data_IF_328281078967
#
_entry.id   IF_328281078967
#
_cell.length_a   1.000
_cell.length_b   1.000
_cell.length_c   1.000
_cell.angle_alpha   90.00
_cell.angle_beta   90.00
_cell.angle_gamma   90.00
#
_symmetry.space_group_name_H-M   'P 1'
#
loop_
_entity.id
_entity.type
_entity.pdbx_description
1 polymer ?
#
# COMPACT_ATOMS: atom_id res chain seq x y z
N UNK A 1 -1.71 3.44 -4.16
CA UNK A 1 -1.63 4.75 -3.32
C UNK A 1 -0.41 5.09 -2.63
N UNK A 2 -0.43 6.30 -2.80
CA UNK A 2 1.07 7.24 -2.12
C UNK A 2 0.60 8.40 -1.46
N UNK A 3 1.17 8.37 -0.13
CA UNK A 3 1.37 9.52 1.01
C UNK A 3 2.11 10.19 0.41
N UNK A 4 2.26 11.42 0.24
CA UNK A 4 3.31 12.52 -0.33
C UNK A 4 3.58 13.29 0.89
N UNK A 5 5.35 13.40 1.25
CA UNK A 5 5.60 13.74 2.18
C UNK A 5 6.72 14.25 1.83
N UNK A 6 7.61 15.54 2.91
CA UNK A 6 8.49 16.00 2.76
C UNK A 6 8.34 17.30 2.49
N UNK A 7 9.51 18.24 2.77
CA UNK A 7 9.70 19.11 2.28
C UNK A 7 8.87 19.61 1.06
N UNK A 8 8.03 21.15 0.99
CA UNK A 8 7.43 21.28 -0.80
C UNK A 8 8.87 21.85 -1.72
N UNK A 9 8.65 21.03 -2.68
CA UNK A 9 9.61 20.91 -4.04
C UNK A 9 10.59 20.07 -4.25
N UNK A 10 10.11 18.57 -3.50
CA UNK A 10 11.39 17.93 -3.16
C UNK A 10 10.27 16.07 -3.21
N UNK A 11 10.08 15.96 -4.38
CA UNK A 11 9.67 14.97 -4.81
C UNK A 11 9.48 13.55 -3.59
N UNK A 12 8.95 13.00 -2.30
CA UNK A 12 8.90 12.19 -1.77
C UNK A 12 7.62 11.60 -1.39
N UNK A 13 7.63 9.95 -1.64
CA UNK A 13 6.13 9.71 -1.32
C UNK A 13 6.25 7.76 -0.61
N UNK A 14 5.43 7.81 0.46
CA UNK A 14 5.44 6.56 0.83
C UNK A 14 4.29 5.60 -0.02
N UNK A 15 4.34 4.86 -0.53
CA UNK A 15 3.62 3.85 -0.86
C UNK A 15 3.01 3.04 -0.23
N UNK A 16 1.57 2.97 0.40
CA UNK A 16 0.88 1.92 1.02
C UNK A 16 0.77 0.96 0.33
N UNK A 17 1.05 -0.25 0.72
CA UNK A 17 1.31 -1.85 0.04
C UNK A 17 0.09 -2.85 0.01
N UNK A 18 -0.44 -2.45 1.04
CA UNK A 18 -1.36 -3.49 1.63
C UNK A 18 -1.94 -2.88 3.16
N UNK A 19 -2.99 -3.67 3.49
CA UNK A 19 -3.79 -3.45 4.92
C UNK A 19 -4.54 -4.24 5.08
N UNK A 20 -5.08 -4.17 6.41
CA UNK A 20 -6.67 -5.13 6.80
C UNK A 20 -8.04 -3.78 6.10
N UNK A 21 -8.94 -4.90 6.06
CA UNK A 21 -10.18 -3.66 6.03
C UNK A 21 -10.83 -3.96 7.35
N UNK A 22 -10.54 -3.28 8.68
CA UNK A 22 -11.55 -3.50 9.81
C UNK A 22 -12.87 -3.05 9.79
N UNK A 23 -13.02 -2.19 9.01
CA UNK A 23 -14.69 -1.76 8.81
C UNK A 23 -15.22 -1.45 7.13
N UNK A 24 -16.36 -2.10 7.36
CA UNK A 24 -16.88 -2.06 5.66
C UNK A 24 -16.59 -3.37 4.60
N UNK A 25 -16.45 -4.50 5.42
CA UNK A 25 -15.65 -5.33 4.34
C UNK A 25 -16.73 -6.06 3.69
N UNK A 26 -17.67 -6.03 3.53
CA UNK A 26 -18.96 -6.24 2.63
C UNK A 26 -18.56 -5.15 1.83
N UNK A 27 -18.82 -3.65 1.73
CA UNK A 27 -18.70 -2.84 0.72
C UNK A 27 -17.14 -3.18 -0.20
N UNK A 28 -16.04 -3.00 0.97
CA UNK A 28 -14.89 -3.69 0.21
C UNK A 28 -14.77 -5.07 -0.90
N UNK A 29 -15.56 -6.35 -0.51
CA UNK A 29 -16.32 -7.11 -1.25
C UNK A 29 -16.81 -6.89 -2.61
N UNK A 30 -17.54 -5.92 -2.25
CA UNK A 30 -18.58 -5.64 -3.70
C UNK A 30 -17.09 -5.06 -4.50
N UNK A 31 -16.40 -4.41 -4.24
CA UNK A 31 -15.12 -3.53 -5.04
C UNK A 31 -14.37 -4.66 -5.60
N UNK A 32 -14.14 -5.96 -4.89
CA UNK A 32 -12.96 -6.51 -4.77
C UNK A 32 -13.64 -8.26 -4.62
N UNK A 33 -14.30 -8.11 -6.01
CA UNK A 33 -15.29 -9.99 -6.67
C UNK A 33 -13.96 -11.09 -6.52
N UNK A 34 -12.75 -10.58 -6.70
CA UNK A 34 -11.86 -11.47 -6.95
C UNK A 34 -11.33 -12.20 -5.80
N UNK A 35 -11.42 -11.27 -4.63
CA UNK A 35 -10.85 -11.78 -3.26
C UNK A 35 -11.90 -13.13 -2.82
N UNK A 36 -10.69 -14.16 -2.62
CA UNK A 36 -11.09 -15.41 -1.43
C UNK A 36 -11.88 -15.18 0.23
N UNK A 37 -11.19 -14.01 0.26
CA UNK A 37 -11.26 -14.10 1.88
C UNK A 37 -10.92 -12.50 2.06
N UNK A 38 -11.29 -11.84 3.31
CA UNK A 38 -11.18 -10.54 4.05
C UNK A 38 -9.66 -10.25 4.13
N UNK A 39 -9.03 -11.37 3.87
CA UNK A 39 -6.97 -10.68 4.06
C UNK A 39 -6.72 -10.58 2.85
N UNK A 40 -7.52 -10.95 1.92
CA UNK A 40 -6.97 -10.76 0.39
C UNK A 40 -7.56 -9.55 -0.05
N UNK A 41 -8.57 -8.83 0.29
CA UNK A 41 -9.65 -7.27 0.05
C UNK A 41 -8.54 -6.52 -0.17
N UNK A 42 -7.22 -6.08 0.73
CA UNK A 42 -6.45 -5.04 0.38
C UNK A 42 -4.92 -5.55 0.30
N UNK A 43 -4.26 -6.97 0.43
CA UNK A 43 -3.17 -7.96 -0.31
C UNK A 43 -2.42 -7.16 -1.49
N UNK A 44 -2.32 -5.93 -1.23
CA UNK A 44 -1.18 -5.43 -2.64
C UNK A 44 -1.58 -3.77 -3.16
N UNK A 45 -0.89 -3.27 -3.51
CA UNK A 45 -0.96 -1.82 -3.75
C UNK A 45 -2.42 -1.47 -4.21
N UNK A 46 -2.60 -2.28 -5.81
CA UNK A 46 -3.75 -1.42 -6.56
C UNK A 46 -5.24 -2.17 -5.88
N UNK A 47 -4.96 -3.58 -4.93
CA UNK A 47 -6.07 -4.44 -3.99
C UNK A 47 -6.44 -3.03 -2.82
N UNK A 48 -5.35 -2.62 -2.68
CA UNK A 48 -5.66 -1.62 -1.12
C UNK A 48 -6.90 -0.43 -1.92
N UNK A 49 -6.35 -0.06 -3.34
CA UNK A 49 -6.86 1.50 -3.42
C UNK A 49 -7.97 1.26 -4.09
N UNK A 50 -8.30 -0.34 -4.60
CA UNK A 50 -9.47 -0.45 -4.92
C UNK A 50 -10.75 -1.06 -4.06
N UNK A 51 -10.33 -1.73 -2.79
CA UNK A 51 -10.45 -1.62 -1.90
C UNK A 51 -11.52 -0.57 -1.08
N UNK A 52 -10.77 0.99 -0.86
CA UNK A 52 -11.05 1.91 -0.61
C UNK A 52 -11.67 2.71 -1.45
N UNK A 53 -11.87 2.09 -2.59
CA UNK A 53 -11.90 3.03 -3.81
C UNK A 53 -10.96 4.58 -3.71
N UNK A 54 -10.22 4.32 -3.96
CA UNK A 54 -9.01 5.08 -3.76
C UNK A 54 -9.03 5.74 -5.15
N UNK A 55 -9.46 6.85 -6.12
CA UNK A 55 -8.62 6.75 -7.84
C UNK A 55 -7.82 8.10 -7.43
N UNK A 56 -8.00 8.49 -9.08
CA UNK A 56 -7.20 9.92 -9.33
C UNK A 56 -7.60 11.01 -8.67
N UNK A 57 -9.13 10.81 -8.42
CA UNK A 57 -10.51 12.11 -7.93
C UNK A 57 -9.55 12.42 -6.50
N UNK A 58 -9.02 11.64 -5.99
CA UNK A 58 -8.71 12.08 -4.97
C UNK A 58 -7.28 12.42 -4.58
N UNK A 59 -6.83 12.74 -5.90
CA UNK A 59 -5.11 13.15 -6.29
C UNK A 59 -4.97 14.73 -5.63
N UNK A 60 -3.94 15.19 -4.78
CA UNK A 60 -3.78 16.30 -4.20
C UNK A 60 -4.53 16.36 -2.78
N UNK A 61 -5.54 15.31 -2.55
CA UNK A 61 -6.35 15.43 -1.63
C UNK A 61 -5.33 15.85 -0.03
N UNK A 62 -5.53 16.36 0.88
CA UNK A 62 -5.29 16.38 2.28
C UNK A 62 -5.56 15.31 3.31
N UNK A 63 -4.68 14.24 2.98
CA UNK A 63 -5.63 12.93 3.92
C UNK A 63 -4.92 13.19 5.38
N UNK A 64 -4.79 14.50 5.97
CA UNK A 64 -4.12 14.72 7.35
C UNK A 64 -4.99 15.44 8.23
N UNK A 65 -5.65 16.38 7.36
CA UNK A 65 -6.52 17.43 7.81
C UNK A 65 -7.85 16.53 8.10
N UNK A 66 -8.39 16.16 9.42
CA UNK A 66 -9.70 16.01 9.43
C UNK A 66 -11.12 16.16 8.90
N UNK A 67 -11.32 17.09 8.55
CA UNK A 67 -12.61 17.56 8.11
C UNK A 67 -12.54 18.00 6.07
N UNK A 68 -11.51 18.08 5.68
CA UNK A 68 -11.36 18.37 4.10
C UNK A 68 -11.64 17.27 3.34
N UNK A 69 -11.88 15.98 3.30
CA UNK A 69 -11.65 15.13 3.03
C UNK A 69 -12.39 13.16 3.36
N UNK A 70 -12.77 12.68 2.50
CA UNK A 70 -13.41 11.24 2.49
C UNK A 70 -12.49 9.94 2.72
N UNK A 71 -10.88 10.85 2.89
CA UNK A 71 -10.02 9.90 2.97
C UNK A 71 -9.01 10.56 4.20
N UNK A 72 -8.64 9.37 4.89
CA UNK A 72 -8.07 10.64 6.22
C UNK A 72 -7.19 9.47 6.55
N UNK A 73 -5.61 9.83 6.99
CA UNK A 73 -4.72 9.17 7.65
C UNK A 73 -4.57 9.60 9.18
N UNK A 74 -4.77 8.47 10.39
CA UNK A 74 -5.04 8.49 11.68
C UNK A 74 -3.98 7.54 12.26
N UNK A 75 -3.25 7.97 13.02
CA UNK A 75 -2.16 7.66 13.94
C UNK A 75 -2.88 6.25 13.66
N UNK A 76 -1.91 5.07 13.60
CA UNK A 76 -2.71 3.63 13.91
C UNK A 76 -1.93 2.77 15.62
N UNK A 77 -1.90 1.72 15.63
CA UNK A 77 -1.40 1.09 16.92
C UNK A 77 -0.19 1.13 16.31
N UNK A 78 0.79 1.59 17.82
CA UNK A 78 2.01 1.63 17.09
C UNK A 78 2.50 0.20 17.54
N UNK A 79 3.94 0.35 16.69
CA UNK A 79 4.66 -1.03 16.50
C UNK A 79 5.96 -0.98 17.17
N UNK A 80 6.51 -2.26 17.53
CA UNK A 80 7.66 -1.96 18.41
C UNK A 80 9.08 -2.20 16.96
N UNK A 81 10.11 -1.87 17.27
CA UNK A 81 10.61 -2.17 16.17
C UNK A 81 11.40 -3.85 15.68
N UNK A 82 11.36 -4.58 16.81
CA UNK A 82 10.99 -6.17 16.45
C UNK A 82 9.91 -6.80 15.55
N UNK A 83 8.89 -5.76 15.47
CA UNK A 83 7.75 -6.53 14.85
C UNK A 83 8.03 -5.78 13.61
N UNK A 84 8.68 -4.50 13.07
CA UNK A 84 8.68 -4.21 11.68
C UNK A 84 9.94 -5.11 11.01
N UNK A 85 9.48 -5.75 9.85
CA UNK A 85 10.62 -6.11 9.07
C UNK A 85 11.57 -5.62 7.79
N UNK A 86 12.16 -5.26 7.21
CA UNK A 86 12.45 -4.41 5.79
C UNK A 86 13.32 -5.11 4.74
N UNK A 87 12.94 -4.93 3.46
CA UNK A 87 13.67 -5.20 2.09
C UNK A 87 13.46 -5.27 0.73
N UNK A 88 13.89 -5.53 0.24
CA UNK A 88 13.89 -5.02 -1.13
C UNK A 88 12.25 -4.65 -1.52
N UNK A 89 12.24 -3.86 -2.37
CA UNK A 89 10.84 -3.79 -2.85
C UNK A 89 10.69 -4.68 -4.41
N UNK A 90 9.13 -5.11 -4.06
CA UNK A 90 8.85 -6.24 -5.01
C UNK A 90 8.63 -5.33 -6.30
N UNK A 91 8.79 -6.43 -7.32
CA UNK A 91 8.26 -5.77 -9.02
C UNK A 91 9.28 -4.31 -9.34
N UNK A 92 9.75 -3.86 -8.41
CA UNK A 92 10.96 -2.55 -8.80
C UNK A 92 12.18 -3.26 -9.32
N UNK A 93 13.44 -2.51 -10.38
CA UNK A 93 14.18 -2.93 -11.37
C UNK A 93 14.83 -1.62 -11.41
N UNK A 94 16.19 -1.95 -11.67
CA UNK A 94 16.97 -0.75 -11.84
C UNK A 94 17.80 -1.14 -10.13
N UNK A 95 18.88 0.22 -10.15
CA UNK A 95 19.51 0.33 -8.74
C UNK A 95 18.68 0.37 -7.68
N UNK A 96 17.19 1.31 -8.24
CA UNK A 96 16.36 0.87 -6.71
C UNK A 96 16.03 -0.74 -6.24
N UNK A 97 16.49 -1.53 -6.85
CA UNK A 97 15.95 -2.91 -6.74
C UNK A 97 16.40 -3.71 -5.22
N UNK A 98 17.93 -3.05 -5.11
CA UNK A 98 18.72 -3.43 -4.12
C UNK A 98 18.24 -3.08 -2.35
N UNK A 99 18.05 -1.63 -2.99
CA UNK A 99 17.64 -0.69 -1.60
C UNK A 99 16.22 -1.75 -0.96
N UNK A 100 16.56 -1.73 0.59
CA UNK A 100 15.74 -1.98 1.77
C UNK A 100 14.20 -1.45 2.27
N UNK A 101 13.99 -0.44 0.89
CA UNK A 101 12.50 0.29 1.06
C UNK A 101 11.49 -0.65 0.95
N UNK A 102 11.15 -1.60 1.50
CA UNK A 102 9.78 -2.21 1.90
C UNK A 102 10.34 -2.55 3.11
N UNK A 103 8.42 -2.22 4.00
CA UNK A 103 8.77 -2.49 5.58
C UNK A 103 7.53 -3.04 5.64
N UNK A 104 7.27 -4.31 6.48
CA UNK A 104 5.82 -4.63 6.72
C UNK A 104 6.39 -5.07 8.12
N UNK A 105 4.85 -5.41 9.09
CA UNK A 105 4.47 -6.36 10.05
C UNK A 105 5.02 -7.48 9.93
N UNK A 106 5.96 -8.10 10.71
CA UNK A 106 5.98 -9.55 10.89
C UNK A 106 4.37 -10.80 11.28
N UNK A 107 4.55 -11.42 10.35
CA UNK A 107 3.65 -12.73 10.45
C UNK A 107 2.33 -11.71 10.16
N UNK A 108 2.01 -10.46 9.55
CA UNK A 108 1.01 -9.75 9.22
C UNK A 108 0.42 -10.61 7.68
N UNK A 109 -0.71 -10.98 8.03
CA UNK A 109 -1.40 -12.14 7.09
C UNK A 109 -1.99 -11.41 5.65
N UNK A 110 -1.95 -10.25 5.90
CA UNK A 110 -1.95 -9.20 4.51
C UNK A 110 -0.84 -8.65 3.61
N UNK A 111 0.18 -8.99 4.29
CA UNK A 111 1.52 -8.77 3.85
C UNK A 111 2.12 -10.21 2.44
N UNK A 112 1.78 -9.55 1.29
CA UNK A 112 1.97 -10.55 0.00
C UNK A 112 3.93 -10.79 0.11
N UNK A 113 3.85 -12.02 0.15
CA UNK A 113 5.22 -13.21 -0.36
C UNK A 113 6.09 -11.66 -1.27
N UNK A 114 7.21 -11.55 -0.89
CA UNK A 114 8.54 -10.80 -2.01
C UNK A 114 8.42 -11.39 -3.07
N UNK A 115 8.27 -10.91 -4.09
CA UNK A 115 8.80 -11.35 -5.74
C UNK A 115 9.91 -10.37 -6.26
N UNK A 116 10.75 -10.69 -7.05
CA UNK A 116 12.22 -10.04 -7.65
C UNK A 116 11.00 -9.94 -8.73
N UNK A 117 11.55 -8.53 -9.40
CA UNK A 117 11.34 -8.12 -11.05
C UNK A 117 11.89 -8.91 -11.78
N UNK A 118 11.12 -9.82 -12.67
CA UNK A 118 11.43 -10.46 -14.03
C UNK A 118 10.84 -9.77 -15.30
N UNK A 119 11.96 -9.23 -15.72
CA UNK A 119 11.89 -8.43 -17.48
C UNK A 119 11.16 -9.12 -18.31
N UNK A 120 10.25 -8.89 -18.84
CA UNK A 120 9.35 -8.77 -19.88
C UNK A 120 9.90 -8.88 -21.08
N UNK A 121 10.05 -10.22 -21.30
CA UNK A 121 11.02 -10.69 -22.69
C UNK A 121 10.24 -9.65 -23.68
N UNK A 122 10.87 -8.86 -24.31
CA UNK A 122 9.76 -8.23 -25.63
C UNK A 122 9.44 -9.77 -26.72
N UNK A 123 8.46 -9.54 -26.98
CA UNK A 123 7.97 -10.44 -28.56
C UNK A 123 9.00 -9.69 -29.24
N UNK A 124 9.64 -10.03 -30.31
CA UNK A 124 10.27 -9.70 -31.59
C UNK A 124 8.54 -9.45 -32.60
#
# INVERSE_FOLDING_TARGET
>A
MNLVCGPEGRASAVLLRAGEVLEGTELARTRRLSARNDRELAKGPARLATALDVDRTLDGTDACTPEATPLRVLPGTPVTRDQVRHGPRTGVSGDGAVHPWRFWIVDDPTVSPYRAHVPRRRRA
#
